data_IF_248485998091
#
_entry.id   IF_248485998091
#
_cell.length_a   1.000
_cell.length_b   1.000
_cell.length_c   1.000
_cell.angle_alpha   90.00
_cell.angle_beta   90.00
_cell.angle_gamma   90.00
#
_symmetry.space_group_name_H-M   'P 1'
#
loop_
_entity.id
_entity.type
_entity.pdbx_description
1 polymer ?
#
# COMPACT_ATOMS: atom_id res chain seq x y z
N UNK A 1 -7.39 -4.81 3.69
CA UNK A 1 -7.75 -4.06 4.33
C UNK A 1 -6.22 -3.00 4.88
N UNK A 2 -6.03 -1.89 4.88
CA UNK A 2 -4.15 -1.10 5.08
C UNK A 2 -5.02 -0.30 6.96
N UNK A 3 -4.01 -0.74 7.68
CA UNK A 3 -3.74 0.16 9.09
C UNK A 3 -3.86 1.32 8.59
N UNK A 4 -4.38 2.62 9.84
CA UNK A 4 -3.78 3.76 10.00
C UNK A 4 -2.46 3.62 10.14
N UNK A 5 -1.49 4.57 10.01
CA UNK A 5 -0.41 4.66 10.68
C UNK A 5 -0.37 5.73 12.02
N UNK A 6 -1.51 5.87 11.90
CA UNK A 6 -1.57 6.97 13.36
C UNK A 6 -1.84 5.99 14.70
N UNK A 7 -2.40 4.77 14.03
CA UNK A 7 -2.92 3.25 14.61
C UNK A 7 -4.47 3.43 15.29
N UNK A 8 -4.83 2.97 15.84
CA UNK A 8 -6.33 3.29 16.47
C UNK A 8 -6.82 1.81 15.40
N UNK A 9 -8.71 2.26 15.65
CA UNK A 9 -9.66 0.83 15.12
C UNK A 9 -9.81 1.55 14.19
N UNK A 10 -8.85 2.20 13.23
CA UNK A 10 -8.91 3.07 11.67
C UNK A 10 -8.26 2.04 10.56
N UNK A 11 -8.88 1.98 9.35
CA UNK A 11 -8.22 1.45 8.41
C UNK A 11 -9.08 1.80 7.02
N UNK A 12 -8.29 1.61 6.11
CA UNK A 12 -8.88 2.02 4.68
C UNK A 12 -8.82 0.71 4.01
N UNK A 13 -9.97 0.15 3.38
CA UNK A 13 -10.62 -0.60 2.38
C UNK A 13 -10.11 -0.07 0.78
N UNK A 14 -10.01 -0.38 0.17
CA UNK A 14 -9.87 -0.66 -1.23
C UNK A 14 -10.37 -1.53 -2.14
N UNK A 15 -11.43 -1.01 -2.69
CA UNK A 15 -12.54 -2.17 -3.52
C UNK A 15 -12.15 -1.84 -5.12
N UNK A 16 -12.38 -2.91 -5.68
CA UNK A 16 -12.70 -2.83 -7.25
C UNK A 16 -13.89 -2.96 -7.74
N UNK A 17 -14.51 -2.64 -8.67
CA UNK A 17 -15.99 -2.90 -8.94
C UNK A 17 -16.02 -2.63 -10.86
N UNK A 18 -15.89 -3.56 -11.21
CA UNK A 18 -15.59 -3.98 -12.67
C UNK A 18 -16.79 -3.38 -13.51
N UNK A 19 -18.12 -3.64 -13.01
CA UNK A 19 -19.23 -3.25 -13.67
C UNK A 19 -19.11 -1.59 -13.96
N UNK A 20 -18.50 -0.89 -13.06
CA UNK A 20 -18.16 0.66 -13.25
C UNK A 20 -17.22 0.95 -13.53
N UNK A 21 -16.10 0.06 -13.60
CA UNK A 21 -14.73 0.25 -14.12
C UNK A 21 -14.23 1.38 -12.62
N UNK A 22 -14.28 1.25 -11.50
CA UNK A 22 -14.27 2.17 -10.27
C UNK A 22 -13.63 1.37 -9.43
N UNK A 23 -12.49 1.84 -9.13
CA UNK A 23 -12.04 1.76 -6.85
C UNK A 23 -12.30 2.72 -5.80
N UNK A 24 -13.20 1.80 -5.42
CA UNK A 24 -13.37 2.93 -4.04
C UNK A 24 -12.55 2.27 -2.76
N UNK A 25 -12.31 3.84 -2.89
CA UNK A 25 -11.88 3.86 -1.54
C UNK A 25 -12.64 3.94 0.08
N UNK A 26 -12.64 3.36 0.91
CA UNK A 26 -13.21 3.21 2.10
C UNK A 26 -12.80 3.45 3.54
N UNK A 27 -13.23 4.01 4.49
CA UNK A 27 -12.48 4.40 5.35
C UNK A 27 -13.54 3.42 6.48
N UNK A 28 -12.79 3.38 7.14
CA UNK A 28 -13.40 2.19 8.23
C UNK A 28 -13.07 2.82 9.66
N UNK A 29 -13.94 2.92 10.91
CA UNK A 29 -13.47 2.78 12.12
C UNK A 29 -14.52 1.59 12.93
N UNK A 30 -13.74 0.44 13.38
CA UNK A 30 -14.21 -0.49 13.98
C UNK A 30 -15.29 -1.41 12.89
N UNK A 31 -16.28 -1.48 12.85
CA UNK A 31 -17.11 -2.05 12.21
C UNK A 31 -17.75 -1.01 11.01
N UNK A 32 -17.58 0.51 11.30
CA UNK A 32 -18.63 1.10 10.72
C UNK A 32 -17.50 2.05 9.44
N UNK A 33 -18.36 2.25 7.92
CA UNK A 33 -17.68 3.03 7.23
C UNK A 33 -18.27 3.99 7.39
N UNK A 34 -17.20 5.03 7.81
CA UNK A 34 -16.96 6.67 7.92
C UNK A 34 -17.14 7.39 6.89
N UNK A 35 -16.56 6.54 5.50
CA UNK A 35 -17.01 7.94 4.31
C UNK A 35 -16.17 6.72 3.20
N UNK A 36 -16.26 6.74 2.10
CA UNK A 36 -16.30 6.14 0.66
C UNK A 36 -15.78 7.32 -0.35
N UNK A 37 -14.84 6.98 -1.06
CA UNK A 37 -14.03 7.90 -2.62
C UNK A 37 -14.36 6.97 -3.50
N UNK A 38 -15.51 6.77 -4.39
CA UNK A 38 -15.10 6.32 -5.77
C UNK A 38 -14.29 7.12 -6.90
N UNK A 39 -12.94 6.72 -6.93
CA UNK A 39 -12.22 6.82 -8.30
C UNK A 39 -12.21 6.14 -9.52
N UNK A 40 -11.96 6.55 -10.46
CA UNK A 40 -12.06 6.28 -11.80
C UNK A 40 -10.94 5.79 -11.87
N UNK A 41 -11.06 4.56 -13.06
CA UNK A 41 -9.48 3.59 -13.51
C UNK A 41 -8.62 4.85 -13.90
N UNK A 42 -9.06 5.67 -14.60
CA UNK A 42 -8.35 7.00 -14.93
C UNK A 42 -7.60 7.46 -14.20
N UNK A 43 -8.32 8.01 -13.40
CA UNK A 43 -7.41 8.90 -12.07
C UNK A 43 -6.81 7.78 -10.97
N UNK A 44 -7.27 6.39 -11.05
CA UNK A 44 -6.29 5.69 -10.05
C UNK A 44 -4.76 5.62 -10.83
N UNK A 45 -4.93 5.60 -12.33
CA UNK A 45 -3.70 5.51 -12.73
C UNK A 45 -2.79 6.85 -12.00
N UNK A 46 -2.81 7.95 -12.01
CA UNK A 46 -2.55 8.82 -11.43
C UNK A 46 -1.83 8.38 -9.55
N UNK A 47 -2.57 8.01 -9.00
CA UNK A 47 -2.42 6.92 -7.50
C UNK A 47 -1.30 6.17 -8.04
N UNK A 48 -1.29 5.48 -8.84
CA UNK A 48 -0.26 4.45 -9.43
C UNK A 48 1.29 5.38 -9.18
N UNK A 49 0.97 6.15 -9.94
CA UNK A 49 2.58 7.23 -10.02
C UNK A 49 3.02 7.87 -9.61
N UNK A 50 1.86 8.55 -8.29
CA UNK A 50 1.86 9.04 -7.23
C UNK A 50 2.86 7.86 -5.76
N UNK A 51 2.66 6.82 -6.12
CA UNK A 51 3.22 5.70 -5.40
C UNK A 51 4.41 5.58 -5.87
N UNK A 52 4.46 5.18 -7.06
CA UNK A 52 6.28 4.95 -7.76
C UNK A 52 6.69 6.16 -7.55
N UNK A 53 6.56 7.52 -7.76
CA UNK A 53 7.15 8.44 -7.13
C UNK A 53 7.70 8.34 -6.17
N UNK A 54 7.04 8.23 -4.82
CA UNK A 54 7.14 8.02 -3.92
C UNK A 54 8.56 6.98 -3.26
N UNK A 55 7.77 5.72 -3.56
CA UNK A 55 8.91 4.51 -3.81
C UNK A 55 10.23 4.89 -4.43
N UNK A 56 10.45 5.68 -5.71
CA UNK A 56 11.34 5.73 -6.21
C UNK A 56 12.38 7.27 -5.33
N UNK A 57 11.66 8.15 -4.51
CA UNK A 57 12.19 9.12 -3.71
C UNK A 57 12.84 8.23 -2.99
N UNK A 58 12.17 7.72 -1.60
CA UNK A 58 12.94 6.60 -0.89
C UNK A 58 14.30 5.44 -1.51
N UNK A 59 14.16 5.32 -2.48
CA UNK A 59 15.07 4.49 -2.76
C UNK A 59 16.31 5.59 -3.25
N UNK A 60 16.34 6.91 -4.01
CA UNK A 60 16.99 7.47 -4.14
C UNK A 60 17.69 8.22 -2.68
N UNK A 61 16.93 8.63 -1.89
CA UNK A 61 17.51 9.08 -0.24
C UNK A 61 18.52 7.34 0.11
N UNK A 62 18.00 6.13 0.29
CA UNK A 62 18.71 5.17 0.71
C UNK A 62 20.16 5.13 -0.02
N UNK A 63 20.36 5.08 -1.21
CA UNK A 63 21.31 4.71 -2.07
C UNK A 63 22.41 6.21 -1.54
N UNK A 64 21.59 7.93 -1.58
CA UNK A 64 22.36 8.79 -1.00
C UNK A 64 23.08 8.96 0.29
N UNK A 65 22.41 7.69 0.94
CA UNK A 65 22.98 8.11 2.48
C UNK A 65 23.76 6.87 2.59
N UNK A 66 24.13 6.33 1.44
CA UNK A 66 25.31 4.69 1.36
C UNK A 66 26.42 5.77 1.08
N UNK A 67 26.60 7.22 0.57
CA UNK A 67 28.00 7.85 0.03
C UNK A 67 28.67 8.50 0.91
N UNK A 68 28.06 8.38 2.35
CA UNK A 68 28.98 9.22 3.43
C UNK A 68 29.75 7.92 3.69
N UNK A 69 31.25 8.91 4.44
CA UNK A 69 31.73 7.48 4.52
C UNK A 69 30.98 6.99 6.33
N UNK A 70 30.89 6.10 6.38
CA UNK A 70 29.98 5.62 7.59
C UNK A 70 30.86 5.37 9.00
N UNK A 71 30.63 5.62 9.85
CA UNK A 71 31.12 5.06 11.17
C UNK A 71 29.58 5.41 11.53
N UNK A 72 28.93 3.79 12.22
CA UNK A 72 28.61 3.93 12.90
C UNK A 72 26.61 3.53 12.74
N UNK A 73 26.17 3.51 11.64
CA UNK A 73 24.93 3.53 11.39
C UNK A 73 24.30 2.11 10.59
N UNK A 74 25.14 1.38 10.42
CA UNK A 74 25.00 0.21 9.81
C UNK A 74 23.51 -0.62 10.08
N UNK A 75 22.81 -0.18 11.04
CA UNK A 75 22.07 -0.74 11.94
C UNK A 75 20.54 -0.40 11.43
N UNK A 76 20.61 0.85 11.15
CA UNK A 76 19.25 0.98 10.38
C UNK A 76 19.35 1.58 9.06
N UNK A 77 20.13 1.77 8.42
CA UNK A 77 19.45 1.05 6.58
C UNK A 77 19.41 -0.32 6.84
N UNK A 78 20.02 -1.42 7.10
CA UNK A 78 19.42 -2.34 7.22
C UNK A 78 18.86 -2.39 7.73
N UNK A 79 18.19 -2.53 8.51
CA UNK A 79 16.71 -2.47 9.17
C UNK A 79 15.65 -2.04 8.58
N UNK A 80 16.37 -0.95 7.82
CA UNK A 80 15.27 -0.02 6.48
C UNK A 80 14.38 -1.18 5.30
N UNK A 81 15.84 -1.56 4.86
CA UNK A 81 15.74 -2.47 3.98
C UNK A 81 15.27 -4.05 4.57
N UNK A 82 14.99 -4.24 5.14
CA UNK A 82 14.44 -5.01 6.14
C UNK A 82 13.52 -5.06 6.17
N UNK A 83 12.64 -4.03 6.56
CA UNK A 83 11.45 -3.70 6.74
C UNK A 83 10.81 -3.66 4.80
N UNK A 84 11.30 -3.09 4.01
CA UNK A 84 11.24 -2.65 2.53
C UNK A 84 10.51 -4.06 1.65
N UNK A 85 11.59 -5.23 2.46
CA UNK A 85 11.99 -6.28 1.68
C UNK A 85 10.74 -7.59 2.46
N UNK A 86 10.52 -7.24 3.64
CA UNK A 86 9.14 -7.82 4.39
C UNK A 86 8.41 -7.65 3.21
N UNK A 87 8.05 -5.96 3.26
CA UNK A 87 7.14 -5.53 2.61
C UNK A 87 6.63 -5.94 0.76
N UNK A 88 7.93 -6.37 0.48
CA UNK A 88 7.67 -6.40 -1.16
C UNK A 88 7.29 -8.18 -0.98
N UNK A 89 7.26 -8.74 -0.12
CA UNK A 89 6.98 -9.95 -0.38
C UNK A 89 5.64 -10.23 -0.02
N UNK A 90 5.33 -9.24 0.52
CA UNK A 90 3.61 -9.15 1.02
C UNK A 90 3.00 -8.60 0.27
N UNK A 91 3.42 -7.94 -1.57
CA UNK A 91 2.62 -7.20 -2.31
C UNK A 91 2.60 -8.65 -3.37
N UNK A 92 2.77 -9.50 -3.37
CA UNK A 92 2.62 -10.62 -4.37
C UNK A 92 2.08 -12.02 -3.58
N UNK A 93 1.98 -11.85 -2.03
CA UNK A 93 0.94 -12.34 -1.23
C UNK A 93 -0.25 -11.69 -1.29
N UNK A 94 -0.47 -10.34 -1.24
CA UNK A 94 -1.44 -9.65 -1.51
C UNK A 94 -2.20 -9.74 -2.62
N UNK A 95 -1.87 -10.23 -3.86
CA UNK A 95 -2.38 -10.22 -5.13
C UNK A 95 -2.85 -11.39 -5.10
N UNK A 96 -2.22 -12.51 -4.35
CA UNK A 96 -2.99 -13.98 -4.42
C UNK A 96 -4.14 -14.14 -3.55
N UNK A 97 -4.36 -13.39 -2.19
CA UNK A 97 -4.90 -12.81 -1.38
C UNK A 97 -6.00 -12.60 -1.63
N UNK A 98 -5.99 -11.02 -2.72
CA UNK A 98 -7.08 -10.67 -3.23
C UNK A 98 -7.69 -11.51 -4.80
N UNK A 99 -7.11 -11.93 -5.11
CA UNK A 99 -7.80 -13.14 -6.16
C UNK A 99 -8.49 -14.02 -5.68
N UNK A 100 -8.33 -14.65 -4.54
CA UNK A 100 -9.05 -15.84 -3.28
C UNK A 100 -9.95 -15.43 -2.82
N UNK A 101 -10.21 -14.15 -2.43
CA UNK A 101 -11.09 -13.31 -2.05
C UNK A 101 -12.05 -12.65 -2.94
N UNK A 102 -11.90 -12.83 -4.00
CA UNK A 102 -12.67 -12.09 -5.27
C UNK A 102 -13.32 -13.45 -5.80
N UNK A 103 -12.80 -14.42 -5.67
CA UNK A 103 -13.31 -15.85 -6.87
C UNK A 103 -14.57 -16.55 -5.36
N UNK A 104 -14.71 -16.29 -4.06
CA UNK A 104 -15.72 -16.46 -3.76
C UNK A 104 -16.57 -15.51 -3.28
N UNK A 105 -16.97 -14.23 -3.65
CA UNK A 105 -17.61 -13.51 -3.77
C UNK A 105 -18.41 -13.28 -4.95
N UNK A 106 -17.61 -13.65 -5.96
CA UNK A 106 -18.91 -14.49 -7.93
C UNK A 106 -19.43 -15.44 -7.51
N UNK A 107 -19.16 -16.05 -6.96
CA UNK A 107 -20.30 -16.85 -6.88
C UNK A 107 -21.04 -17.27 -5.84
N UNK A 108 -21.94 -16.30 -5.20
CA UNK A 108 -23.15 -16.07 -4.35
C UNK A 108 -23.98 -14.96 -5.09
#
# INVERSE_FOLDING_TARGET
>A
MLPDSRGGDRFLRVTWHPATSTVVFSHWTGSICTASTPVTLGDASRLVELFVGALRSLAKEAISGQGAPAQGNDGAAASLLRRLRRGATSVTDLSHRLRVDWDRRATR
#
